data_IF_064229781099
#
_entry.id   IF_064229781099
#
_cell.length_a   1.000
_cell.length_b   1.000
_cell.length_c   1.000
_cell.angle_alpha   90.00
_cell.angle_beta   90.00
_cell.angle_gamma   90.00
#
_symmetry.space_group_name_H-M   'P 1'
#
loop_
_entity.id
_entity.type
_entity.pdbx_description
1 polymer ?
#
# COMPACT_ATOMS: atom_id res chain seq x y z
N UNK A 1 23.63 -7.31 2.54
CA UNK A 1 24.25 -6.94 1.16
C UNK A 1 24.83 -5.55 1.07
N UNK A 2 26.19 -5.65 0.59
CA UNK A 2 26.97 -4.28 0.66
C UNK A 2 26.17 -3.18 -0.23
N UNK A 3 25.96 -2.04 -0.03
CA UNK A 3 24.88 -0.82 -1.17
C UNK A 3 26.05 0.15 -1.02
N UNK A 4 25.88 1.02 -1.96
CA UNK A 4 26.53 2.43 -1.98
C UNK A 4 25.01 3.41 -1.45
N UNK A 5 25.24 3.79 -0.01
CA UNK A 5 25.09 4.65 0.06
C UNK A 5 25.20 6.60 0.66
N UNK A 6 24.01 7.00 -0.42
CA UNK A 6 24.17 8.77 0.36
C UNK A 6 24.22 9.49 0.96
N UNK A 7 25.12 9.24 2.78
CA UNK A 7 24.65 9.71 4.09
C UNK A 7 24.20 11.21 3.78
N UNK A 8 25.01 12.22 3.09
CA UNK A 8 25.47 13.26 3.12
C UNK A 8 25.15 14.09 1.75
N UNK A 9 24.34 14.83 1.34
CA UNK A 9 24.19 15.71 -0.02
C UNK A 9 25.81 16.44 -0.35
N UNK A 10 26.62 15.88 -1.35
CA UNK A 10 27.84 16.66 -1.69
C UNK A 10 28.71 15.72 -1.30
N UNK A 11 29.24 14.32 -0.27
CA UNK A 11 30.10 13.64 -0.03
C UNK A 11 29.96 12.61 -0.65
N UNK A 12 31.45 12.11 -1.15
CA UNK A 12 31.42 10.60 -1.70
C UNK A 12 30.57 9.58 -0.74
N UNK A 13 29.94 8.47 -1.70
CA UNK A 13 29.15 7.30 -1.12
C UNK A 13 29.67 6.33 -0.72
N UNK A 14 29.38 6.21 0.93
CA UNK A 14 29.85 5.40 1.67
C UNK A 14 29.52 4.29 1.64
N UNK A 15 30.40 2.85 1.35
CA UNK A 15 30.31 1.28 1.06
C UNK A 15 29.48 0.59 2.79
N UNK A 16 28.11 1.26 3.20
CA UNK A 16 27.50 0.01 4.17
C UNK A 16 27.53 -1.23 4.38
N UNK A 17 27.05 -2.08 5.03
CA UNK A 17 26.46 -3.30 4.92
C UNK A 17 25.11 -2.94 5.43
N UNK A 18 24.12 -3.24 4.23
CA UNK A 18 22.64 -2.62 4.39
C UNK A 18 22.30 -4.29 4.89
N UNK A 19 21.71 -4.68 5.84
CA UNK A 19 21.27 -5.78 6.34
C UNK A 19 19.98 -5.83 5.19
N UNK A 20 20.13 -7.35 4.55
CA UNK A 20 19.49 -7.81 3.48
C UNK A 20 17.54 -7.35 4.25
N UNK A 21 16.58 -6.75 3.53
CA UNK A 21 15.46 -7.10 4.28
C UNK A 21 15.10 -8.66 4.67
N UNK A 22 14.92 -8.69 5.68
CA UNK A 22 14.07 -9.41 6.32
C UNK A 22 13.16 -9.61 5.52
N UNK A 23 12.98 -10.97 4.50
CA UNK A 23 11.39 -10.94 3.45
C UNK A 23 10.29 -10.55 3.91
N UNK A 24 10.07 -9.32 3.89
CA UNK A 24 8.82 -8.54 4.25
C UNK A 24 7.81 -9.25 3.65
N UNK A 25 6.48 -9.85 4.32
CA UNK A 25 5.38 -9.76 3.56
C UNK A 25 5.40 -8.58 2.54
N UNK A 26 5.72 -8.43 1.37
CA UNK A 26 5.34 -7.97 0.53
C UNK A 26 4.39 -8.13 -0.67
N UNK A 27 3.50 -7.37 -1.04
CA UNK A 27 2.09 -7.80 -1.54
C UNK A 27 2.14 -9.57 -2.01
N UNK A 28 0.70 -9.81 -2.01
CA UNK A 28 0.66 -11.23 -2.30
C UNK A 28 0.54 -11.45 -4.19
N UNK A 29 0.76 -12.32 -4.53
CA UNK A 29 0.91 -13.48 -5.53
C UNK A 29 -0.30 -13.21 -6.30
N UNK A 30 0.04 -13.44 -7.72
CA UNK A 30 -1.84 -13.34 -8.48
C UNK A 30 -2.50 -14.51 -7.95
N UNK A 31 -1.59 -15.45 -7.60
CA UNK A 31 -2.78 -17.04 -7.30
C UNK A 31 -3.89 -16.57 -5.92
N UNK A 32 -2.98 -15.90 -5.07
CA UNK A 32 -3.25 -15.44 -3.45
C UNK A 32 -4.41 -14.60 -3.82
N UNK A 33 -4.36 -13.63 -4.81
CA UNK A 33 -5.33 -12.62 -5.43
C UNK A 33 -6.39 -13.49 -5.53
N UNK A 34 -6.66 -14.30 -6.58
CA UNK A 34 -7.66 -15.86 -7.18
C UNK A 34 -7.96 -15.98 -5.82
N UNK A 35 -7.94 -16.41 -4.92
CA UNK A 35 -7.81 -16.97 -4.01
C UNK A 35 -9.03 -16.42 -2.69
N UNK A 36 -8.94 -15.04 -2.93
CA UNK A 36 -9.01 -13.96 -2.21
C UNK A 36 -10.32 -13.53 -2.84
N UNK A 37 -10.46 -13.70 -4.31
CA UNK A 37 -11.32 -12.94 -4.91
C UNK A 37 -12.83 -14.26 -5.03
N UNK A 38 -12.11 -15.84 -5.17
CA UNK A 38 -13.32 -16.54 -4.74
C UNK A 38 -13.74 -16.58 -3.39
N UNK A 39 -13.19 -16.22 -2.12
CA UNK A 39 -13.96 -16.27 -1.44
C UNK A 39 -14.95 -15.24 -0.89
N UNK A 40 -14.85 -13.84 -2.04
CA UNK A 40 -15.45 -12.55 -1.78
C UNK A 40 -16.65 -13.21 -2.70
N UNK A 41 -16.62 -13.62 -4.15
CA UNK A 41 -17.45 -14.31 -4.56
C UNK A 41 -18.89 -15.39 -4.00
N UNK A 42 -17.89 -15.62 -3.17
CA UNK A 42 -18.78 -17.22 -2.12
C UNK A 42 -19.57 -16.48 -1.13
N UNK A 43 -19.31 -15.03 -0.86
CA UNK A 43 -19.56 -13.72 -0.02
C UNK A 43 -19.28 -13.94 1.70
N UNK A 44 -18.37 -15.00 1.47
CA UNK A 44 -17.48 -15.43 2.82
C UNK A 44 -16.27 -13.94 3.04
N UNK A 45 -15.95 -13.09 2.17
CA UNK A 45 -15.48 -11.64 2.26
C UNK A 45 -16.35 -10.82 1.80
N UNK A 46 -16.37 -9.64 2.81
CA UNK A 46 -17.25 -8.43 2.20
C UNK A 46 -16.13 -7.27 2.77
N UNK A 47 -16.08 -6.36 2.32
CA UNK A 47 -14.85 -5.52 2.39
C UNK A 47 -15.80 -4.16 2.38
N UNK A 48 -15.87 -2.92 3.46
CA UNK A 48 -16.36 -2.01 3.88
C UNK A 48 -16.09 -0.59 3.06
N UNK A 49 -16.70 -0.44 2.02
CA UNK A 49 -16.18 0.73 1.00
C UNK A 49 -17.09 1.93 1.54
N UNK A 50 -16.30 2.69 0.82
CA UNK A 50 -17.17 4.60 0.68
C UNK A 50 -16.96 5.42 -0.78
N UNK A 51 -17.55 5.09 -1.49
CA UNK A 51 -17.38 5.62 -2.56
C UNK A 51 -17.34 7.38 -3.12
N UNK A 52 -17.11 7.49 -3.65
CA UNK A 52 -16.42 9.18 -4.01
C UNK A 52 -16.14 9.09 -5.94
N UNK A 53 -16.64 10.45 -6.15
CA UNK A 53 -16.76 10.78 -7.52
C UNK A 53 -15.10 11.29 -7.72
N UNK A 54 -14.46 10.96 -9.04
CA UNK A 54 -13.59 11.66 -9.52
C UNK A 54 -13.17 13.02 -8.71
N UNK A 55 -14.26 14.24 -8.79
CA UNK A 55 -13.65 15.31 -8.19
C UNK A 55 -13.86 15.42 -6.43
N UNK A 56 -14.12 14.31 -6.04
CA UNK A 56 -14.15 14.04 -4.44
C UNK A 56 -13.56 13.32 -3.58
N UNK A 57 -12.26 13.24 -4.81
CA UNK A 57 -10.95 12.39 -4.64
C UNK A 57 -10.33 13.37 -3.60
N UNK A 58 -9.71 14.59 -3.36
CA UNK A 58 -9.28 15.33 -2.50
C UNK A 58 -9.66 15.26 -1.23
N UNK A 59 -11.42 15.70 -1.07
CA UNK A 59 -12.18 14.92 -0.05
C UNK A 59 -11.96 13.53 1.21
N UNK A 60 -11.81 12.41 -0.09
CA UNK A 60 -11.38 11.07 0.62
C UNK A 60 -9.64 11.30 1.10
N UNK A 61 -8.81 11.85 -0.01
CA UNK A 61 -7.44 11.84 1.37
C UNK A 61 -7.46 12.84 2.04
N UNK A 62 -8.29 13.58 2.59
CA UNK A 62 -8.74 14.63 3.49
C UNK A 62 -9.03 13.34 4.51
N UNK A 63 -9.94 13.16 4.52
CA UNK A 63 -10.48 11.88 5.59
C UNK A 63 -9.76 11.14 5.48
N UNK A 64 -8.82 10.36 5.02
CA UNK A 64 -7.77 9.58 5.06
C UNK A 64 -6.70 9.70 6.32
N UNK A 65 -6.45 11.16 5.75
CA UNK A 65 -5.27 11.61 6.57
C UNK A 65 -5.74 12.00 8.03
N UNK A 66 -7.25 12.50 8.19
CA UNK A 66 -7.87 13.09 9.38
C UNK A 66 -7.97 11.41 10.09
N UNK A 67 -8.15 10.37 9.95
CA UNK A 67 -8.65 8.87 10.34
C UNK A 67 -10.39 9.17 10.25
N UNK A 68 -10.50 9.52 9.54
CA UNK A 68 -12.19 9.35 9.45
C UNK A 68 -12.46 8.57 8.85
N UNK A 69 -12.02 7.51 7.90
CA UNK A 69 -12.50 6.54 7.30
C UNK A 69 -12.33 5.21 8.04
N UNK A 70 -13.42 4.54 8.19
CA UNK A 70 -13.91 3.47 8.84
C UNK A 70 -13.59 2.22 7.76
N UNK A 71 -13.59 2.36 6.60
CA UNK A 71 -12.94 1.33 5.68
C UNK A 71 -12.19 2.08 4.56
N UNK A 72 -12.21 1.37 3.63
CA UNK A 72 -11.70 1.82 2.14
C UNK A 72 -12.74 2.86 1.06
N UNK A 73 -11.72 3.91 1.15
CA UNK A 73 -12.60 4.84 0.08
C UNK A 73 -12.21 4.41 -1.48
N UNK A 74 -13.04 4.30 -2.06
CA UNK A 74 -12.77 3.89 -3.52
C UNK A 74 -13.03 4.95 -4.30
N UNK A 75 -12.25 5.70 -4.85
CA UNK A 75 -12.77 6.65 -6.13
C UNK A 75 -12.88 6.06 -7.66
N UNK A 76 -14.45 6.58 -8.08
CA UNK A 76 -14.88 5.86 -9.31
C UNK A 76 -15.16 7.02 -10.41
N UNK A 77 -14.90 6.60 -11.64
CA UNK A 77 -14.80 7.81 -12.56
C UNK A 77 -16.73 8.23 -12.83
#
# INVERSE_FOLDING_TARGET
>A
MKALQYVTIGQPPDVREVPTPLGGRNRGSRPELVEVLELARNGQLAVEIELYSLDQAPEAYRKLHDGELRGRAVVVP
#
